data_IF_736616681263
#
_entry.id   IF_736616681263
#
_cell.length_a   1.000
_cell.length_b   1.000
_cell.length_c   1.000
_cell.angle_alpha   90.00
_cell.angle_beta   90.00
_cell.angle_gamma   90.00
#
_symmetry.space_group_name_H-M   'P 1'
#
loop_
_entity.id
_entity.type
_entity.pdbx_description
1 polymer ?
#
# COMPACT_ATOMS: atom_id res chain seq x y z
N UNK A 1 6.89 4.59 -5.74
CA UNK A 1 6.10 3.08 -5.83
C UNK A 1 4.94 3.62 -4.93
N UNK A 2 3.59 3.60 -5.55
CA UNK A 2 2.16 3.61 -5.37
C UNK A 2 1.52 2.73 -3.62
N UNK A 3 1.01 3.07 -2.78
CA UNK A 3 0.35 2.44 -2.32
C UNK A 3 -0.48 1.55 -2.89
N UNK A 4 -1.05 1.68 -3.51
CA UNK A 4 -2.66 0.69 -4.29
C UNK A 4 -1.45 -0.21 -4.84
N UNK A 5 -0.27 -0.18 -5.19
CA UNK A 5 0.18 -1.85 -5.80
C UNK A 5 0.52 -3.09 -4.51
N UNK A 6 0.70 -2.45 -2.96
CA UNK A 6 0.67 -3.50 -1.98
C UNK A 6 -0.76 -4.60 -1.77
N UNK A 7 -2.03 -3.72 -2.63
CA UNK A 7 -3.20 -4.81 -2.16
C UNK A 7 -2.93 -6.17 -3.01
N UNK A 8 -1.95 -6.12 -4.26
CA UNK A 8 -1.71 -6.90 -5.41
C UNK A 8 -0.31 -7.68 -4.70
N UNK A 9 0.14 -7.38 -3.98
CA UNK A 9 1.49 -7.81 -3.74
C UNK A 9 1.22 -8.96 -2.64
N UNK A 10 1.75 -10.51 -2.76
CA UNK A 10 2.47 -11.10 -2.04
C UNK A 10 3.90 -11.44 -1.61
N UNK A 11 4.36 -12.10 -0.25
CA UNK A 11 5.44 -12.44 -0.20
C UNK A 11 5.78 -13.77 -1.42
N UNK A 12 7.23 -13.18 -2.47
CA UNK A 12 7.18 -14.39 -3.34
C UNK A 12 7.61 -15.78 -3.26
N UNK A 13 8.41 -15.47 -1.95
CA UNK A 13 8.94 -17.14 -1.22
C UNK A 13 7.36 -18.17 -0.59
N UNK A 14 6.58 -17.47 0.10
CA UNK A 14 5.78 -17.90 0.60
C UNK A 14 4.08 -17.18 0.83
N UNK A 15 3.69 -16.26 -0.68
CA UNK A 15 2.65 -16.17 -0.64
C UNK A 15 2.12 -15.93 0.11
N UNK A 16 2.43 -15.05 1.43
CA UNK A 16 1.95 -14.64 2.16
C UNK A 16 1.20 -13.03 1.99
N UNK A 17 -0.25 -12.79 2.50
CA UNK A 17 -0.72 -11.72 2.22
C UNK A 17 -1.30 -10.96 3.80
N UNK A 18 -1.61 -10.13 3.72
CA UNK A 18 -1.11 -8.75 3.03
C UNK A 18 0.38 -8.62 3.75
N UNK A 19 1.51 -7.82 3.21
CA UNK A 19 2.94 -7.51 3.66
C UNK A 19 2.59 -6.21 4.09
N UNK A 20 3.42 -6.15 4.92
CA UNK A 20 3.72 -4.57 5.98
C UNK A 20 4.53 -3.86 5.17
N UNK A 21 4.28 -2.44 4.53
CA UNK A 21 4.85 -1.58 4.61
C UNK A 21 5.27 -0.67 5.16
N UNK A 22 6.73 -0.81 5.41
CA UNK A 22 7.19 0.84 6.40
C UNK A 22 8.05 2.02 5.18
N UNK A 23 6.96 2.89 5.73
CA UNK A 23 7.86 4.00 4.29
C UNK A 23 8.82 4.79 5.01
N UNK A 24 9.67 4.83 4.66
CA UNK A 24 10.90 6.13 5.34
C UNK A 24 11.15 7.52 4.44
N UNK A 25 10.84 7.27 3.32
CA UNK A 25 10.59 8.62 2.73
C UNK A 25 9.32 8.34 1.45
N UNK A 26 8.77 9.58 1.28
CA UNK A 26 7.50 9.69 0.37
C UNK A 26 8.01 11.10 -0.04
N UNK A 27 7.29 11.08 -1.59
CA UNK A 27 6.89 12.39 -1.81
C UNK A 27 5.51 12.41 -2.45
N UNK A 28 5.62 14.17 -2.61
CA UNK A 28 4.20 14.29 -2.63
C UNK A 28 3.84 14.71 -4.51
N UNK A 29 2.60 14.36 -5.08
CA UNK A 29 2.21 14.92 -6.29
C UNK A 29 1.15 15.52 -6.41
N UNK A 30 0.35 16.56 -6.98
CA UNK A 30 -0.83 16.59 -7.36
C UNK A 30 -1.29 15.61 -8.53
N UNK A 31 -2.30 14.79 -8.16
CA UNK A 31 -3.07 13.73 -9.00
C UNK A 31 -3.99 14.08 -8.50
N UNK A 32 -5.34 13.69 -9.50
CA UNK A 32 -6.80 13.80 -9.44
C UNK A 32 -7.09 12.13 -10.37
N UNK A 33 -7.72 11.41 -9.46
CA UNK A 33 -8.38 10.26 -10.37
C UNK A 33 -9.72 10.60 -10.48
N UNK A 34 -10.58 11.19 -11.31
CA UNK A 34 -12.28 10.69 -10.95
C UNK A 34 -12.86 9.02 -11.16
N UNK A 35 -12.10 7.88 -10.79
CA UNK A 35 -12.44 6.62 -10.21
C UNK A 35 -13.34 6.66 -9.51
N UNK A 36 -14.57 5.83 -8.97
CA UNK A 36 -15.07 5.24 -8.11
C UNK A 36 -14.14 4.53 -7.00
N UNK A 37 -14.50 5.34 -5.90
CA UNK A 37 -13.36 4.70 -4.66
C UNK A 37 -14.09 3.40 -3.67
N UNK A 38 -13.50 2.78 -3.12
CA UNK A 38 -12.55 2.53 -2.90
C UNK A 38 -11.38 2.11 -3.99
N UNK A 39 -10.01 2.45 -4.50
CA UNK A 39 -9.62 2.60 -5.38
C UNK A 39 -8.92 1.39 -5.24
N UNK A 40 -8.66 0.14 -3.89
CA UNK A 40 -8.03 -1.08 -3.70
C UNK A 40 -8.95 -1.84 -3.71
N UNK A 41 -9.18 -3.41 -3.61
CA UNK A 41 -10.10 -4.43 -3.63
C UNK A 41 -10.04 -5.23 -2.27
N UNK A 42 -8.72 -5.42 -1.76
CA UNK A 42 -8.52 -6.17 -0.71
C UNK A 42 -7.77 -5.21 0.43
N UNK A 43 -6.90 -4.90 0.40
CA UNK A 43 -6.21 -4.15 1.58
C UNK A 43 -5.53 -2.30 1.23
N UNK A 44 -6.11 -1.91 1.94
CA UNK A 44 -5.39 -0.88 1.68
C UNK A 44 -4.17 -0.57 2.60
N UNK A 45 -3.21 -0.25 2.14
CA UNK A 45 -2.08 0.13 2.42
C UNK A 45 -1.35 1.37 3.27
N UNK A 46 -1.93 2.22 2.97
CA UNK A 46 -2.40 3.50 3.36
C UNK A 46 -2.87 3.38 4.83
N UNK A 47 -4.15 2.79 5.56
CA UNK A 47 -4.32 2.62 6.41
C UNK A 47 -4.07 1.60 7.34
N UNK A 48 -3.74 0.79 6.42
CA UNK A 48 -3.10 -0.45 7.10
C UNK A 48 -4.00 -1.35 7.43
N UNK A 49 -5.03 -1.42 6.74
CA UNK A 49 -6.70 -2.58 6.94
C UNK A 49 -6.89 -2.82 5.60
N UNK A 50 -7.65 -3.98 5.99
CA UNK A 50 -8.66 -4.64 4.90
C UNK A 50 -9.63 -3.94 4.92
N UNK A 51 -10.31 -4.21 3.09
CA UNK A 51 -11.04 -3.12 2.81
C UNK A 51 -12.67 -3.59 3.33
N UNK A 52 -12.75 -4.59 3.63
CA UNK A 52 -14.07 -5.07 4.38
C UNK A 52 -13.97 -4.63 5.63
N UNK A 53 -12.67 -4.16 6.10
CA UNK A 53 -12.79 -3.57 7.36
C UNK A 53 -13.09 -2.62 7.56
N UNK A 54 -12.96 -1.72 6.78
CA UNK A 54 -13.62 -0.07 6.38
C UNK A 54 -14.62 -0.02 6.79
N UNK A 55 -15.18 0.61 7.80
CA UNK A 55 -16.52 1.34 7.81
C UNK A 55 -16.88 2.48 7.54
N UNK A 56 -15.87 3.09 7.35
CA UNK A 56 -15.56 5.09 6.93
C UNK A 56 -15.35 4.79 5.13
N UNK A 57 -15.44 5.77 4.26
CA UNK A 57 -14.65 6.43 2.65
C UNK A 57 -13.21 6.05 3.11
N UNK A 58 -12.80 5.15 2.34
CA UNK A 58 -11.06 5.56 2.12
C UNK A 58 -10.84 7.02 1.23
N UNK A 59 -9.49 6.98 2.28
CA UNK A 59 -8.92 9.04 1.78
C UNK A 59 -8.48 8.39 0.65
N UNK A 60 -8.55 8.27 -0.56
CA UNK A 60 -7.64 7.71 -1.64
C UNK A 60 -7.61 9.00 -2.53
N UNK A 61 -7.82 9.69 -2.39
CA UNK A 61 -7.88 11.21 -3.25
C UNK A 61 -6.24 11.67 -2.14
N UNK A 62 -6.18 11.34 -0.65
CA UNK A 62 -4.93 11.74 -0.67
C UNK A 62 -3.92 10.70 -0.27
N UNK A 63 -4.21 9.49 -0.39
CA UNK A 63 -3.44 7.91 -0.68
C UNK A 63 -2.72 8.39 -2.02
N UNK A 64 -3.72 8.64 -2.84
CA UNK A 64 -2.83 8.91 -4.46
C UNK A 64 -1.96 9.82 -4.70
N UNK A 65 -1.71 11.02 -3.82
CA UNK A 65 -0.94 11.70 -3.61
C UNK A 65 0.80 11.57 -3.26
N UNK A 66 0.77 10.78 -2.56
CA UNK A 66 1.59 10.23 -2.28
C UNK A 66 2.64 8.78 -2.87
N UNK A 67 3.64 9.31 -2.95
CA UNK A 67 4.56 8.18 -3.77
C UNK A 67 5.61 7.83 -3.21
N UNK A 68 5.96 6.31 -2.72
CA UNK A 68 6.84 6.01 -1.82
C UNK A 68 8.06 6.33 -2.28
N UNK A 69 9.34 6.64 -2.10
CA UNK A 69 10.86 6.67 -2.65
C UNK A 69 11.53 5.72 -2.10
N UNK A 70 11.66 6.20 -0.85
CA UNK A 70 12.36 4.69 0.23
C UNK A 70 11.85 3.81 1.17
N UNK A 71 12.06 2.87 1.01
CA UNK A 71 10.65 1.86 2.11
C UNK A 71 11.15 0.69 2.02
N UNK A 72 10.61 -0.08 3.04
CA UNK A 72 10.82 -1.40 3.36
C UNK A 72 9.49 -2.22 3.46
N UNK A 73 9.16 -3.41 2.62
CA UNK A 73 8.27 -4.19 2.44
C UNK A 73 8.29 -5.29 3.27
N UNK A 74 8.09 -5.54 4.32
CA UNK A 74 8.31 -6.98 5.10
C UNK A 74 7.46 -7.72 5.10
N UNK A 75 7.57 -9.04 5.18
CA UNK A 75 6.50 -10.29 5.76
C UNK A 75 6.70 -11.00 6.80
N UNK A 76 5.34 -10.64 7.72
CA UNK A 76 5.47 -11.35 8.39
C UNK A 76 5.29 -12.98 8.84
N UNK A 77 5.20 -13.19 8.13
CA UNK A 77 4.93 -14.72 7.95
C UNK A 77 6.33 -15.64 7.68
N UNK A 78 7.85 -15.18 7.06
CA UNK A 78 8.79 -15.37 6.65
C UNK A 78 9.57 -15.03 6.91
N UNK A 79 9.34 -13.54 7.85
CA UNK A 79 10.72 -13.15 8.31
C UNK A 79 11.61 -11.81 7.22
N UNK A 80 11.31 -11.91 6.19
CA UNK A 80 11.85 -11.60 4.49
C UNK A 80 11.65 -10.34 4.54
N UNK A 81 12.45 -9.28 4.08
CA UNK A 81 12.36 -7.93 3.79
C UNK A 81 12.71 -7.53 2.24
N UNK A 82 12.06 -6.76 1.78
CA UNK A 82 12.45 -5.98 0.28
C UNK A 82 12.22 -4.84 0.60
N UNK A 83 13.61 -4.37 -0.26
CA UNK A 83 13.87 -2.58 -0.15
C UNK A 83 13.09 -1.89 -1.32
N UNK A 84 12.33 -1.30 -1.08
CA UNK A 84 12.33 0.09 -2.32
C UNK A 84 13.36 1.16 -2.19
N UNK A 85 13.39 1.32 -3.44
CA UNK A 85 14.29 2.19 -3.90
C UNK A 85 14.21 2.81 -5.43
N UNK A 86 13.92 4.00 -5.22
CA UNK A 86 13.48 4.57 -6.82
C UNK A 86 14.93 5.62 -7.19
#
# INVERSE_FOLDING_TARGET
>A
MKYRLMDILACPECKHFPLNLIVIEREEYERKLDIKKPFCELYCSYLGKKIEELKEEAPCDECIRYEIVTGVIYCPNCERWYPIIK
#
